data_IF_869082757051
#
_entry.id   IF_869082757051
#
_cell.length_a   1.000
_cell.length_b   1.000
_cell.length_c   1.000
_cell.angle_alpha   90.00
_cell.angle_beta   90.00
_cell.angle_gamma   90.00
#
_symmetry.space_group_name_H-M   'P 1'
#
loop_
_entity.id
_entity.type
_entity.pdbx_description
1 polymer ?
#
# COMPACT_ATOMS: atom_id res chain seq x y z
N UNK A 1 -21.69 34.77 18.98
CA UNK A 1 -21.22 36.83 19.07
C UNK A 1 -20.53 37.34 17.76
N UNK A 2 -21.31 37.73 16.99
CA UNK A 2 -20.54 39.01 15.74
C UNK A 2 -19.68 39.45 16.57
N UNK A 3 -18.17 40.05 16.03
CA UNK A 3 -18.15 41.13 15.95
C UNK A 3 -17.69 41.96 15.07
N UNK A 4 -18.40 42.25 14.29
CA UNK A 4 -18.99 43.74 13.23
C UNK A 4 -18.34 45.02 13.69
N UNK A 5 -17.10 44.67 13.05
CA UNK A 5 -16.20 46.13 13.31
C UNK A 5 -17.07 47.03 12.19
N UNK A 6 -17.75 47.96 12.29
CA UNK A 6 -17.57 49.11 11.90
C UNK A 6 -16.39 50.07 11.07
N UNK A 7 -15.85 49.77 9.89
CA UNK A 7 -15.10 50.21 9.26
C UNK A 7 -15.34 52.03 8.94
N UNK A 8 -15.10 53.02 9.85
CA UNK A 8 -15.53 54.70 9.78
C UNK A 8 -14.88 54.73 8.41
N UNK A 9 -15.81 55.79 7.34
CA UNK A 9 -15.59 55.72 6.12
C UNK A 9 -14.43 57.29 6.55
N UNK A 10 -13.47 57.13 5.33
CA UNK A 10 -12.27 57.22 5.34
C UNK A 10 -12.36 59.23 5.77
N UNK A 11 -11.99 59.52 6.43
CA UNK A 11 -11.80 61.00 6.29
C UNK A 11 -11.18 61.94 5.55
N UNK A 12 -12.28 62.38 4.39
CA UNK A 12 -11.28 63.25 3.75
C UNK A 12 -11.11 64.66 4.11
N UNK A 13 -9.65 64.24 4.00
CA UNK A 13 -8.69 65.54 4.46
C UNK A 13 -8.62 66.43 3.03
N UNK A 14 -9.62 67.80 3.36
CA UNK A 14 -9.94 68.60 2.23
C UNK A 14 -8.05 68.80 2.77
N UNK A 15 -7.12 68.82 1.23
CA UNK A 15 -5.97 69.89 1.05
C UNK A 15 -6.19 71.51 0.74
N UNK A 16 -5.57 72.21 1.91
CA UNK A 16 -5.64 73.69 1.85
C UNK A 16 -4.88 74.25 1.05
N UNK A 17 -5.36 73.74 -0.21
CA UNK A 17 -4.82 74.18 -1.68
C UNK A 17 -6.56 74.59 -2.71
N UNK A 18 -7.23 74.75 -2.01
CA UNK A 18 -8.68 74.85 -3.74
C UNK A 18 -8.88 76.04 -4.22
N UNK A 19 -8.66 77.28 -3.41
CA UNK A 19 -9.01 78.02 -3.73
C UNK A 19 -7.99 79.84 -4.11
N UNK A 20 -7.57 79.92 -5.04
CA UNK A 20 -6.49 80.85 -5.82
C UNK A 20 -6.13 80.15 -7.36
N UNK A 21 -5.39 81.51 -7.87
CA UNK A 21 -5.45 81.39 -9.43
C UNK A 21 -3.73 80.36 -8.99
N UNK A 22 -3.18 79.64 -9.87
CA UNK A 22 -2.10 78.76 -10.25
C UNK A 22 -0.89 79.51 -10.80
N UNK A 23 -0.12 79.86 -9.62
CA UNK A 23 1.23 81.03 -9.70
C UNK A 23 2.15 79.99 -9.99
N UNK A 24 3.59 80.25 -10.43
CA UNK A 24 4.38 79.66 -10.54
C UNK A 24 5.09 78.85 -9.30
N UNK A 25 5.22 79.79 -8.03
CA UNK A 25 5.69 79.39 -6.99
C UNK A 25 4.66 77.91 -6.53
N UNK A 26 3.59 77.75 -6.76
CA UNK A 26 2.67 76.45 -6.62
C UNK A 26 2.76 74.96 -7.47
N UNK A 27 3.27 75.76 -8.62
CA UNK A 27 3.50 74.51 -9.06
C UNK A 27 4.74 74.21 -9.49
N UNK A 28 5.90 75.29 -9.13
CA UNK A 28 7.51 74.44 -8.44
C UNK A 28 7.07 73.89 -7.22
N UNK A 29 6.15 73.68 -6.11
CA UNK A 29 5.99 73.12 -5.17
C UNK A 29 5.47 71.72 -5.66
N UNK A 30 4.28 71.67 -6.23
CA UNK A 30 3.80 70.58 -6.68
C UNK A 30 4.93 69.30 -7.29
N UNK A 31 5.78 70.32 -8.02
CA UNK A 31 6.68 69.25 -9.18
C UNK A 31 8.04 68.84 -8.43
N UNK A 32 8.09 69.35 -6.54
CA UNK A 32 9.18 69.35 -5.87
C UNK A 32 8.53 67.88 -4.99
N UNK A 33 7.03 68.11 -4.93
CA UNK A 33 6.24 66.93 -4.08
C UNK A 33 6.38 65.80 -4.96
N UNK A 34 5.92 65.98 -6.53
CA UNK A 34 6.20 64.70 -7.36
C UNK A 34 7.00 64.36 -7.51
N UNK A 35 8.57 64.69 -7.45
CA UNK A 35 9.69 64.30 -7.37
C UNK A 35 9.94 63.62 -6.40
N UNK A 36 9.48 64.22 -5.12
CA UNK A 36 9.82 63.57 -3.98
C UNK A 36 8.80 62.09 -3.27
N UNK A 37 7.82 62.08 -3.97
CA UNK A 37 6.87 60.80 -4.14
C UNK A 37 7.12 59.70 -5.16
N UNK A 38 8.35 60.07 -6.67
CA UNK A 38 8.55 59.48 -7.68
C UNK A 38 9.69 58.59 -6.97
N UNK A 39 11.10 59.65 -6.30
CA UNK A 39 11.66 58.60 -5.26
C UNK A 39 11.70 57.62 -4.63
N UNK A 40 10.80 57.99 -3.61
CA UNK A 40 9.97 56.68 -3.04
C UNK A 40 9.47 55.71 -3.03
N UNK A 41 8.91 56.09 -4.23
CA UNK A 41 7.89 54.93 -5.21
C UNK A 41 8.87 54.18 -5.75
N UNK A 42 10.11 54.44 -6.07
CA UNK A 42 10.83 53.94 -6.94
C UNK A 42 11.61 52.69 -5.94
N UNK A 43 12.28 53.53 -4.76
CA UNK A 43 12.43 52.95 -3.58
C UNK A 43 11.50 51.50 -3.03
N UNK A 44 10.24 52.05 -3.11
CA UNK A 44 9.50 50.40 -2.71
C UNK A 44 9.10 49.79 -3.87
N UNK A 45 9.32 49.96 -4.91
CA UNK A 45 9.00 49.15 -5.83
C UNK A 45 10.66 48.33 -6.20
N UNK A 46 11.54 48.66 -5.78
CA UNK A 46 12.81 48.00 -5.65
C UNK A 46 12.79 47.22 -4.16
N UNK A 47 12.27 47.47 -3.11
CA UNK A 47 12.13 46.37 -2.41
C UNK A 47 11.20 45.45 -2.44
N UNK A 48 10.21 45.76 -3.29
CA UNK A 48 8.67 44.50 -3.92
C UNK A 48 9.31 43.42 -4.58
N UNK A 49 10.30 44.39 -6.03
CA UNK A 49 11.00 43.01 -6.90
C UNK A 49 11.93 42.23 -5.72
N UNK A 50 12.94 42.92 -4.73
CA UNK A 50 13.55 41.73 -4.00
C UNK A 50 13.00 40.86 -3.21
N UNK A 51 11.92 41.18 -2.39
CA UNK A 51 10.96 40.39 -1.79
C UNK A 51 10.61 39.46 -2.75
N UNK A 52 10.00 39.47 -3.88
CA UNK A 52 9.60 38.51 -4.58
C UNK A 52 10.69 37.84 -5.33
N UNK A 53 11.96 38.22 -5.75
CA UNK A 53 13.09 37.26 -6.27
C UNK A 53 13.14 36.42 -4.39
N UNK A 54 13.59 36.55 -3.72
CA UNK A 54 13.61 36.08 -2.00
C UNK A 54 12.61 34.61 -1.87
N UNK A 55 11.17 35.35 -2.35
CA UNK A 55 9.94 34.66 -2.12
C UNK A 55 9.41 33.40 -3.22
N UNK A 56 10.27 33.65 -4.40
CA UNK A 56 10.62 32.68 -5.77
C UNK A 56 11.65 31.81 -5.20
N UNK A 57 12.65 32.16 -4.75
CA UNK A 57 13.74 31.15 -4.39
C UNK A 57 13.25 30.37 -3.27
N UNK A 58 12.59 30.75 -2.15
CA UNK A 58 12.25 30.38 -1.12
C UNK A 58 10.92 29.20 -1.65
N UNK A 59 9.92 29.13 -2.41
CA UNK A 59 9.05 28.80 -2.88
C UNK A 59 9.97 27.14 -3.88
N UNK A 60 10.55 28.00 -4.40
CA UNK A 60 11.56 26.68 -5.46
C UNK A 60 12.37 25.96 -4.67
N UNK A 61 12.91 26.13 -3.46
CA UNK A 61 13.66 25.36 -2.35
C UNK A 61 12.91 24.32 -1.86
N UNK A 62 11.42 25.09 -1.51
CA UNK A 62 10.40 24.25 -0.79
C UNK A 62 10.01 23.13 -1.78
N UNK A 63 9.78 23.57 -3.03
CA UNK A 63 9.28 22.38 -3.82
C UNK A 63 10.68 21.60 -4.25
N UNK A 64 11.53 21.71 -4.04
CA UNK A 64 12.59 20.84 -4.61
C UNK A 64 12.75 19.34 -3.05
N UNK A 65 12.49 20.26 -1.78
CA UNK A 65 12.78 19.94 -0.52
C UNK A 65 11.25 18.73 -0.48
N UNK A 66 10.08 19.04 -1.49
CA UNK A 66 9.13 18.22 -1.40
C UNK A 66 9.15 17.33 -2.25
N UNK A 67 9.44 17.39 -2.67
CA UNK A 67 10.41 16.58 -4.39
C UNK A 67 10.49 15.21 -3.57
N UNK A 68 11.76 16.00 -3.17
CA UNK A 68 12.75 14.97 -2.22
C UNK A 68 12.48 14.26 -1.46
N UNK A 69 11.41 14.73 -0.43
CA UNK A 69 11.08 13.84 0.83
C UNK A 69 9.64 12.58 0.35
N UNK A 70 8.67 13.13 -0.96
CA UNK A 70 8.31 12.36 -1.36
C UNK A 70 9.04 10.98 -2.35
N UNK A 71 9.98 11.18 -3.05
CA UNK A 71 10.79 10.55 -3.75
C UNK A 71 11.76 9.06 -2.48
N UNK A 72 11.63 9.78 -1.39
CA UNK A 72 12.43 9.20 0.19
C UNK A 72 11.35 8.29 0.55
N UNK A 73 9.73 8.87 0.73
CA UNK A 73 8.66 8.24 1.26
C UNK A 73 8.47 6.94 0.32
N UNK A 74 8.16 7.29 -1.27
CA UNK A 74 8.02 5.90 -1.72
C UNK A 74 9.13 4.77 -1.62
N UNK A 75 10.44 5.48 -2.09
CA UNK A 75 11.10 4.56 -1.84
C UNK A 75 11.28 3.50 -0.54
N UNK A 76 10.79 4.31 0.56
CA UNK A 76 10.52 3.77 2.32
C UNK A 76 9.24 2.78 1.66
N UNK A 77 7.71 3.24 1.26
CA UNK A 77 6.72 2.03 1.35
C UNK A 77 7.15 1.32 0.37
N UNK A 78 8.35 1.48 -0.93
CA UNK A 78 7.92 0.07 -1.85
C UNK A 78 9.21 -0.68 -0.68
N UNK A 79 10.05 -0.31 0.11
CA UNK A 79 10.59 -1.58 1.18
C UNK A 79 9.90 -2.26 1.77
N UNK A 80 9.28 -1.55 2.99
CA UNK A 80 8.29 -1.89 3.28
C UNK A 80 7.34 -3.24 2.69
N UNK A 81 6.93 -2.70 1.41
CA UNK A 81 5.92 -3.46 0.46
C UNK A 81 6.14 -4.81 0.33
N UNK A 82 8.13 -4.93 -0.05
CA UNK A 82 8.40 -5.95 -0.52
C UNK A 82 9.10 -6.64 0.49
N UNK A 83 8.77 -6.54 2.25
CA UNK A 83 9.14 -7.07 3.60
C UNK A 83 7.76 -7.95 4.02
N UNK A 84 6.72 -6.87 3.25
CA UNK A 84 5.44 -7.22 3.48
C UNK A 84 5.01 -8.52 2.70
N UNK A 85 5.32 -8.69 1.35
CA UNK A 85 5.32 -10.01 0.66
C UNK A 85 6.06 -10.85 0.58
N UNK A 86 7.80 -10.77 0.87
CA UNK A 86 8.60 -11.80 0.98
C UNK A 86 9.10 -12.39 2.32
N UNK A 87 8.85 -11.94 3.47
CA UNK A 87 9.36 -12.09 4.70
C UNK A 87 8.16 -12.68 5.77
N UNK A 88 7.35 -11.52 5.02
CA UNK A 88 5.61 -12.35 6.02
C UNK A 88 5.18 -13.39 5.22
N UNK A 89 5.34 -13.64 3.88
CA UNK A 89 4.82 -14.90 3.35
C UNK A 89 5.71 -16.19 4.02
N UNK A 90 7.50 -16.06 4.06
CA UNK A 90 7.91 -16.84 4.68
C UNK A 90 7.81 -17.20 5.56
N UNK A 91 6.97 -16.36 6.78
CA UNK A 91 6.51 -16.58 8.17
C UNK A 91 5.59 -17.47 8.16
N UNK A 92 4.49 -16.96 7.45
CA UNK A 92 3.27 -17.32 7.71
C UNK A 92 3.32 -19.11 7.16
N UNK A 93 4.70 -19.32 5.69
CA UNK A 93 4.90 -20.62 5.23
C UNK A 93 5.57 -21.94 6.93
N UNK A 94 6.24 -20.94 7.77
CA UNK A 94 7.00 -21.48 8.77
C UNK A 94 5.96 -21.65 9.96
N UNK A 95 4.94 -21.13 10.04
CA UNK A 95 3.88 -21.82 11.28
C UNK A 95 3.13 -22.61 10.78
N UNK A 96 2.49 -22.56 9.49
CA UNK A 96 1.89 -23.34 8.75
C UNK A 96 2.79 -24.90 9.26
N UNK A 97 3.93 -24.85 8.46
CA UNK A 97 4.50 -26.26 8.48
C UNK A 97 4.91 -26.63 9.70
N UNK A 98 4.77 -26.01 10.92
CA UNK A 98 4.96 -26.27 11.86
C UNK A 98 3.83 -27.19 12.60
N UNK A 99 2.75 -26.83 12.58
CA UNK A 99 1.73 -27.38 12.64
C UNK A 99 1.11 -28.59 11.52
N UNK A 100 1.46 -28.34 10.37
CA UNK A 100 0.33 -29.00 9.34
C UNK A 100 0.31 -30.68 9.79
N UNK A 101 1.38 -30.91 9.83
CA UNK A 101 1.50 -32.72 10.67
C UNK A 101 0.64 -33.13 11.56
N UNK A 102 0.16 -32.28 12.65
CA UNK A 102 -0.39 -32.55 13.51
C UNK A 102 -2.08 -32.11 13.51
N UNK A 103 -2.21 -30.97 12.40
CA UNK A 103 -3.36 -30.75 12.04
C UNK A 103 -3.81 -31.59 11.33
N UNK A 104 -3.37 -32.04 10.12
CA UNK A 104 -3.75 -33.47 9.10
C UNK A 104 -3.82 -34.42 10.26
N UNK A 105 -2.98 -35.41 10.66
CA UNK A 105 -3.12 -36.37 11.37
C UNK A 105 -4.50 -35.97 12.71
N UNK A 106 -5.01 -34.88 13.23
CA UNK A 106 -6.21 -34.87 13.66
C UNK A 106 -7.38 -35.22 12.95
N UNK A 107 -7.38 -34.54 11.22
CA UNK A 107 -8.07 -34.55 10.88
C UNK A 107 -8.04 -35.87 9.91
N UNK A 108 -7.26 -37.05 10.35
CA UNK A 108 -7.06 -38.83 9.70
C UNK A 108 -6.34 -38.77 8.37
N UNK A 109 -5.95 -37.92 8.25
CA UNK A 109 -5.12 -38.30 6.88
C UNK A 109 -3.44 -37.87 7.75
N UNK A 110 -2.84 -38.98 8.32
CA UNK A 110 -1.72 -39.36 8.43
C UNK A 110 -0.04 -39.50 7.74
N UNK A 111 0.09 -38.17 7.83
CA UNK A 111 1.26 -37.45 7.21
C UNK A 111 2.45 -37.76 7.87
N UNK A 112 3.14 -38.00 7.27
CA UNK A 112 4.88 -38.11 8.38
C UNK A 112 5.78 -36.87 7.87
N UNK A 113 6.10 -36.70 6.53
CA UNK A 113 6.86 -36.02 5.65
C UNK A 113 6.22 -34.56 5.67
N UNK A 114 6.83 -33.02 5.35
CA UNK A 114 6.52 -32.22 4.85
C UNK A 114 7.97 -31.90 4.06
N UNK A 115 7.84 -31.51 2.55
CA UNK A 115 8.64 -30.76 1.55
C UNK A 115 8.08 -29.15 1.13
N UNK A 116 9.09 -28.23 1.57
CA UNK A 116 8.82 -26.95 1.61
C UNK A 116 9.57 -26.70 -0.18
N UNK A 117 8.44 -25.60 -0.93
CA UNK A 117 8.49 -25.11 -2.28
C UNK A 117 9.07 -25.62 -3.32
N UNK A 118 8.24 -26.79 -3.35
CA UNK A 118 8.40 -27.69 -4.58
C UNK A 118 8.16 -27.79 -6.13
N UNK A 119 9.27 -27.03 -6.74
CA UNK A 119 8.89 -26.56 -7.86
C UNK A 119 10.06 -27.09 -8.98
N UNK A 120 9.03 -27.17 -10.03
CA UNK A 120 9.84 -27.91 -11.45
C UNK A 120 9.47 -27.19 -13.04
N UNK A 121 9.81 -27.55 -13.56
CA UNK A 121 9.73 -27.11 -15.17
C UNK A 121 8.75 -28.52 -15.69
N UNK A 122 7.55 -28.60 -15.96
CA UNK A 122 6.97 -29.33 -17.18
C UNK A 122 6.86 -29.09 -18.14
N UNK A 123 6.85 -29.61 -19.87
CA UNK A 123 6.33 -29.13 -20.71
C UNK A 123 6.25 -27.68 -21.08
N UNK A 124 7.28 -26.68 -20.79
CA UNK A 124 7.22 -25.73 -20.85
C UNK A 124 6.70 -24.80 -19.80
N UNK A 125 5.89 -25.25 -18.62
CA UNK A 125 5.49 -25.13 -17.60
C UNK A 125 5.70 -24.77 -16.64
N UNK A 126 6.44 -23.79 -15.63
CA UNK A 126 6.62 -23.99 -14.25
C UNK A 126 5.44 -24.08 -13.36
N UNK A 127 5.72 -25.06 -12.27
CA UNK A 127 5.23 -24.96 -11.02
C UNK A 127 5.88 -25.33 -9.78
N UNK A 128 4.93 -24.38 -8.94
CA UNK A 128 5.74 -23.93 -7.66
C UNK A 128 4.55 -24.62 -6.42
N UNK A 129 4.97 -25.78 -5.26
CA UNK A 129 3.96 -25.73 -4.04
C UNK A 129 4.85 -25.26 -2.79
N UNK A 130 3.99 -24.35 -2.36
CA UNK A 130 5.04 -24.24 -1.22
C UNK A 130 4.79 -24.98 0.07
N UNK A 131 4.14 -25.62 0.54
CA UNK A 131 4.25 -27.05 1.26
C UNK A 131 3.50 -28.29 0.44
N UNK A 132 3.88 -29.17 0.63
CA UNK A 132 3.21 -30.66 0.92
C UNK A 132 3.80 -31.46 1.81
N UNK A 133 2.59 -32.02 2.43
CA UNK A 133 2.68 -32.77 3.33
C UNK A 133 2.37 -33.98 3.09
N UNK A 134 2.65 -34.99 3.38
CA UNK A 134 2.70 -36.69 2.29
C UNK A 134 3.23 -37.91 3.76
N UNK A 135 2.62 -39.12 3.23
CA UNK A 135 3.07 -39.94 3.65
C UNK A 135 2.48 -41.00 2.44
N UNK A 136 3.23 -42.41 2.90
CA UNK A 136 2.80 -44.08 1.86
C UNK A 136 1.68 -43.63 0.77
N UNK A 137 0.50 -43.12 1.17
CA UNK A 137 -0.47 -43.19 0.34
C UNK A 137 -1.29 -41.84 -0.42
N UNK A 138 -1.27 -40.95 0.44
CA UNK A 138 -1.85 -39.13 0.97
C UNK A 138 -0.82 -38.26 0.59
N UNK A 139 -1.27 -37.33 0.16
CA UNK A 139 -0.47 -35.95 0.12
C UNK A 139 -1.47 -34.92 -0.17
N UNK A 140 -1.20 -33.43 0.50
CA UNK A 140 -1.57 -32.73 1.19
C UNK A 140 -1.02 -31.54 0.92
N UNK A 141 -1.24 -31.07 -0.44
CA UNK A 141 -0.67 -29.87 -1.31
C UNK A 141 -1.53 -28.67 -0.33
N UNK A 142 -0.38 -27.39 0.21
CA UNK A 142 -0.61 -26.72 0.65
C UNK A 142 -0.27 -24.98 0.11
N UNK A 143 -1.26 -24.02 -0.61
CA UNK A 143 -0.75 -22.85 -1.07
C UNK A 143 -0.74 -21.95 -0.04
N UNK A 144 -0.13 -21.36 0.57
CA UNK A 144 0.14 -20.31 1.50
C UNK A 144 0.16 -18.63 1.50
N UNK A 145 -0.65 -17.82 1.81
CA UNK A 145 -1.10 -16.34 1.43
C UNK A 145 -1.09 -15.65 2.52
N UNK A 146 -0.65 -14.37 3.06
CA UNK A 146 -0.84 -13.30 3.76
C UNK A 146 -2.25 -13.00 3.54
N UNK A 147 -3.18 -12.11 2.43
CA UNK A 147 -4.36 -12.37 2.45
C UNK A 147 -4.68 -12.99 1.19
N UNK A 148 -5.92 -13.76 1.58
CA UNK A 148 -6.46 -15.69 0.63
C UNK A 148 -7.64 -14.32 0.13
N UNK A 149 -7.49 -14.59 -1.34
CA UNK A 149 -8.59 -13.54 -2.01
C UNK A 149 -9.09 -14.88 -3.38
N UNK A 150 -10.35 -14.76 -3.74
CA UNK A 150 -11.03 -15.65 -4.69
C UNK A 150 -10.25 -16.14 -5.82
N UNK A 151 -9.34 -15.09 -6.24
CA UNK A 151 -8.25 -15.70 -7.21
C UNK A 151 -7.27 -16.41 -6.69
N UNK A 152 -6.07 -16.55 -5.66
CA UNK A 152 -5.49 -17.26 -5.15
C UNK A 152 -6.54 -18.80 -5.58
N UNK A 153 -7.76 -18.72 -4.49
CA UNK A 153 -8.18 -20.08 -4.64
C UNK A 153 -8.68 -20.71 -6.35
N UNK A 154 -8.93 -19.84 -6.75
CA UNK A 154 -9.09 -20.14 -8.43
C UNK A 154 -7.88 -21.08 -8.93
N UNK A 155 -6.87 -20.11 -8.71
CA UNK A 155 -5.83 -20.44 -9.25
C UNK A 155 -5.42 -21.32 -8.80
N UNK A 156 -4.92 -21.82 -7.74
CA UNK A 156 -4.83 -23.02 -6.96
C UNK A 156 -5.44 -24.44 -7.27
N UNK A 157 -7.01 -24.21 -7.61
CA UNK A 157 -7.35 -25.58 -7.71
C UNK A 157 -7.49 -25.79 -9.51
N UNK A 158 -6.50 -24.71 -9.98
CA UNK A 158 -5.91 -25.14 -11.63
C UNK A 158 -5.12 -26.31 -11.27
N UNK A 159 -3.55 -25.64 -10.57
CA UNK A 159 -2.78 -26.22 -10.35
C UNK A 159 -2.70 -27.62 -9.57
N UNK A 160 -4.09 -27.75 -8.66
CA UNK A 160 -3.93 -28.95 -8.22
C UNK A 160 -4.36 -30.22 -9.12
N UNK A 161 -5.67 -29.32 -10.07
CA UNK A 161 -5.65 -30.34 -11.97
C UNK A 161 -4.72 -31.16 -12.34
N UNK A 162 -3.49 -30.26 -12.16
CA UNK A 162 -1.77 -30.73 -12.67
C UNK A 162 -1.51 -31.15 -12.18
N UNK A 163 -1.49 -31.96 -10.73
CA UNK A 163 -0.64 -32.06 -9.37
C UNK A 163 0.38 -33.30 -9.94
N UNK A 164 -0.76 -34.15 -10.82
CA UNK A 164 -0.36 -35.80 -10.64
C UNK A 164 0.59 -35.69 -12.40
N UNK A 165 0.21 -34.75 -13.08
CA UNK A 165 0.80 -34.98 -14.18
C UNK A 165 2.69 -34.12 -14.12
N UNK A 166 2.41 -33.11 -13.17
CA UNK A 166 3.49 -32.42 -12.78
C UNK A 166 4.39 -33.09 -11.87
N UNK A 167 3.83 -33.97 -10.86
CA UNK A 167 4.73 -34.79 -10.33
C UNK A 167 4.61 -36.21 -10.04
N UNK A 168 4.89 -36.84 -11.48
CA UNK A 168 4.54 -38.51 -11.60
C UNK A 168 4.86 -39.22 -10.71
N UNK A 169 5.87 -38.96 -9.74
CA UNK A 169 6.30 -39.87 -8.58
C UNK A 169 5.37 -39.57 -7.21
N UNK A 170 4.35 -38.98 -7.62
CA UNK A 170 2.91 -39.39 -6.84
C UNK A 170 1.24 -39.81 -7.74
N UNK A 171 1.58 -40.20 -9.17
CA UNK A 171 0.49 -40.39 -9.74
C UNK A 171 -0.40 -41.32 -8.75
N UNK A 172 0.25 -42.31 -8.11
CA UNK A 172 -1.06 -43.43 -7.55
C UNK A 172 -1.36 -42.99 -6.20
N UNK A 173 -0.76 -41.88 -5.40
CA UNK A 173 -1.36 -41.09 -4.11
C UNK A 173 -2.52 -40.20 -4.62
N UNK A 174 -3.03 -40.31 -3.14
CA UNK A 174 -4.32 -39.44 -2.98
C UNK A 174 -4.37 -37.95 -3.00
N UNK A 175 -4.44 -37.43 -3.90
CA UNK A 175 -4.12 -35.94 -3.84
C UNK A 175 -5.01 -35.13 -3.21
N UNK A 176 -5.07 -34.66 -1.84
CA UNK A 176 -5.69 -33.10 -1.22
C UNK A 176 -5.09 -31.56 -1.36
N UNK A 177 -5.75 -31.06 -1.42
CA UNK A 177 -5.63 -29.58 -1.36
C UNK A 177 -5.50 -29.10 -0.13
N UNK A 178 -4.79 -27.79 0.11
CA UNK A 178 -5.44 -26.90 1.10
C UNK A 178 -5.14 -25.66 1.17
N UNK A 179 -5.30 -24.87 1.52
CA UNK A 179 -5.19 -22.86 1.78
C UNK A 179 -4.73 -22.59 3.36
N UNK A 180 -3.62 -21.78 3.55
CA UNK A 180 -3.26 -21.04 4.53
C UNK A 180 -3.48 -19.83 4.51
N UNK A 181 -3.51 -18.96 5.65
CA UNK A 181 -3.44 -17.47 5.56
C UNK A 181 -3.86 -16.88 6.84
N UNK A 182 -3.55 -15.66 6.47
CA UNK A 182 -3.45 -15.05 7.84
C UNK A 182 -4.61 -13.82 8.34
N UNK A 183 -4.82 -13.76 7.14
CA UNK A 183 -6.65 -12.46 6.33
C UNK A 183 -7.14 -12.90 4.47
N UNK A 184 -8.31 -12.72 5.21
CA UNK A 184 -8.74 -13.00 3.95
C UNK A 184 -9.67 -11.74 3.09
N UNK A 185 -9.92 -11.97 2.12
CA UNK A 185 -10.81 -10.84 1.44
C UNK A 185 -12.78 -11.92 1.36
N UNK A 186 -13.48 -11.22 2.27
CA UNK A 186 -14.91 -11.56 2.58
C UNK A 186 -14.84 -13.15 1.77
N UNK A 187 -15.22 -14.14 2.25
CA UNK A 187 -16.18 -15.32 1.54
C UNK A 187 -15.37 -16.22 1.46
N UNK A 188 -13.83 -15.47 0.84
CA UNK A 188 -12.68 -16.62 0.85
C UNK A 188 -12.91 -17.96 0.85
N UNK A 189 -12.61 -17.90 2.48
CA UNK A 189 -12.34 -19.49 2.76
C UNK A 189 -13.39 -20.43 3.36
N UNK A 190 -14.77 -19.70 2.77
CA UNK A 190 -16.00 -20.15 2.96
C UNK A 190 -16.11 -20.97 1.66
N UNK A 191 -15.47 -20.11 -0.13
CA UNK A 191 -15.19 -20.64 -1.27
C UNK A 191 -14.23 -21.66 -1.40
N UNK A 192 -13.08 -21.34 -0.41
CA UNK A 192 -12.09 -22.81 -0.63
C UNK A 192 -12.50 -23.88 -0.03
N UNK A 193 -13.37 -23.94 1.22
CA UNK A 193 -13.93 -24.98 2.00
C UNK A 193 -15.04 -25.84 0.87
N UNK A 194 -16.00 -24.79 0.28
CA UNK A 194 -17.02 -25.80 -0.44
C UNK A 194 -16.18 -25.91 -1.72
N UNK A 195 -15.27 -25.49 -2.20
CA UNK A 195 -14.60 -26.06 -3.70
C UNK A 195 -13.55 -27.70 -3.25
N UNK A 196 -13.43 -28.36 -1.65
CA UNK A 196 -13.17 -29.23 -1.44
C UNK A 196 -11.48 -29.20 -1.14
N UNK A 197 -11.30 -28.08 -0.36
CA UNK A 197 -9.87 -27.73 0.52
C UNK A 197 -9.87 -27.35 1.66
N UNK A 198 -8.94 -28.34 2.46
CA UNK A 198 -8.99 -27.76 4.23
C UNK A 198 -8.47 -26.39 3.72
N UNK A 199 -8.54 -25.48 5.15
CA UNK A 199 -8.57 -24.47 5.05
C UNK A 199 -7.86 -23.48 6.26
N UNK A 200 -7.01 -23.15 6.50
CA UNK A 200 -5.99 -23.16 7.52
C UNK A 200 -5.54 -21.86 8.04
N UNK A 201 -5.68 -21.69 9.02
CA UNK A 201 -6.01 -20.11 9.28
C UNK A 201 -4.24 -20.04 10.53
N UNK A 202 -3.49 -19.24 9.75
CA UNK A 202 -2.08 -18.82 10.71
C UNK A 202 -2.51 -17.29 11.82
N UNK A 203 -2.17 -17.56 12.58
CA UNK A 203 -2.32 -16.98 13.85
C UNK A 203 -1.42 -16.48 15.33
N UNK A 204 -1.08 -15.26 15.16
CA UNK A 204 -0.23 -14.81 15.84
C UNK A 204 1.51 -16.36 16.16
N UNK A 205 1.47 -17.46 16.53
CA UNK A 205 2.62 -18.21 16.87
C UNK A 205 1.96 -19.67 16.29
N UNK A 206 0.73 -19.59 15.51
CA UNK A 206 0.37 -20.97 15.39
C UNK A 206 -0.52 -21.24 14.27
N UNK A 207 -0.94 -22.34 13.53
CA UNK A 207 -1.75 -22.39 12.77
C UNK A 207 -3.46 -23.72 12.77
N UNK A 208 -4.05 -23.33 12.68
CA UNK A 208 -5.60 -24.50 12.57
C UNK A 208 -6.16 -24.47 11.74
N UNK A 209 -7.15 -25.80 11.14
CA UNK A 209 -7.58 -25.99 10.54
C UNK A 209 -9.07 -25.12 10.89
N UNK A 210 -9.75 -24.41 10.24
CA UNK A 210 -11.27 -23.95 10.46
C UNK A 210 -12.16 -24.52 9.79
N UNK A 211 -12.30 -25.79 8.83
CA UNK A 211 -12.92 -26.26 8.43
C UNK A 211 -13.75 -27.02 9.32
N UNK A 212 -15.37 -27.65 9.38
CA UNK A 212 -16.44 -28.00 10.12
C UNK A 212 -15.48 -29.51 10.24
N UNK A 213 -16.24 -30.03 11.60
CA UNK A 213 -15.44 -31.66 12.30
C UNK A 213 -15.38 -32.50 11.01
N UNK A 214 -17.28 -32.23 10.58
CA UNK A 214 -17.60 -33.58 9.26
C UNK A 214 -16.78 -32.92 7.95
N UNK A 215 -16.15 -31.91 7.93
CA UNK A 215 -15.51 -31.99 6.70
C UNK A 215 -14.70 -33.13 5.56
N UNK A 216 -15.27 -33.59 4.02
CA UNK A 216 -14.35 -34.17 3.54
C UNK A 216 -13.73 -33.72 2.56
N UNK A 217 -12.12 -33.81 2.58
CA UNK A 217 -12.16 -33.20 1.45
C UNK A 217 -11.79 -33.71 -0.19
N UNK A 218 -12.11 -32.61 -0.78
CA UNK A 218 -11.73 -33.45 -2.33
C UNK A 218 -10.51 -34.23 -2.82
N UNK A 219 -10.58 -35.29 -3.27
CA UNK A 219 -9.13 -35.99 -3.52
C UNK A 219 -9.28 -35.19 -4.89
N UNK A 220 -7.69 -35.22 -5.99
CA UNK A 220 -7.51 -34.58 -7.29
C UNK A 220 -6.50 -35.31 -7.53
#
# INVERSE_FOLDING_TARGET
>A
MNNTSKSDPPSSSESPLSEGPLTFEKVWLMFQETDKRFKETAERFKETDEKFKETTERMKETDRILSEKFKETDKKLNKLEQLFTSQWGKLVESLVEGDIITLLNQRGIYVTDTLKRRSGRRDGLDYEFDIIAINGSEIVIVEVKTTLRPEDVRNFLKKLQHAKEWMPEYKDKTVYGAVAFISEDAGTATMAEKKGLFVIRATGDSASIINMDNFIPKAW
#
